data_IF_346727395714
#
_entry.id   IF_346727395714
#
_cell.length_a   1.000
_cell.length_b   1.000
_cell.length_c   1.000
_cell.angle_alpha   90.00
_cell.angle_beta   90.00
_cell.angle_gamma   90.00
#
_symmetry.space_group_name_H-M   'P 1'
#
loop_
_entity.id
_entity.type
_entity.pdbx_description
1 polymer ?
#
# COMPACT_ATOMS: atom_id res chain seq x y z
N UNK A 1 34.37 -20.49 16.08
CA UNK A 1 34.00 -20.48 14.41
C UNK A 1 32.72 -18.94 14.45
N UNK A 2 32.95 -18.09 13.63
CA UNK A 2 32.34 -17.01 13.27
C UNK A 2 31.24 -17.43 12.47
N UNK A 3 30.09 -17.46 12.99
CA UNK A 3 28.92 -17.73 11.67
C UNK A 3 28.74 -16.29 10.71
N UNK A 4 29.15 -16.45 9.52
CA UNK A 4 28.81 -14.92 8.90
C UNK A 4 27.18 -14.74 8.85
N UNK A 5 26.68 -13.81 9.36
CA UNK A 5 25.07 -13.33 8.99
C UNK A 5 25.69 -12.68 7.40
N UNK A 6 25.07 -14.21 6.55
CA UNK A 6 24.81 -13.73 4.77
C UNK A 6 23.80 -12.64 5.27
N UNK A 7 23.69 -11.22 4.76
CA UNK A 7 22.86 -10.32 4.81
C UNK A 7 22.22 -11.06 3.23
N UNK A 8 21.18 -11.45 3.16
CA UNK A 8 20.27 -11.78 1.59
C UNK A 8 19.80 -10.31 1.81
N UNK A 9 20.26 -9.61 0.91
CA UNK A 9 19.83 -8.73 -0.29
C UNK A 9 19.02 -9.03 -0.66
N UNK A 10 18.14 -8.62 -0.35
CA UNK A 10 16.72 -9.01 -0.79
C UNK A 10 16.44 -7.68 -1.75
N UNK A 11 16.56 -8.44 -2.93
CA UNK A 11 16.06 -7.81 -4.50
C UNK A 11 14.57 -8.06 -4.26
N UNK A 12 13.92 -7.66 -3.70
CA UNK A 12 12.48 -7.22 -3.58
C UNK A 12 11.67 -6.22 -4.58
N UNK A 13 10.22 -6.29 -4.77
CA UNK A 13 9.91 -4.58 -5.55
C UNK A 13 9.98 -3.78 -4.99
N UNK A 14 9.83 -3.27 -3.39
CA UNK A 14 10.09 -2.56 -2.50
C UNK A 14 11.33 -2.24 -1.70
N UNK A 15 12.15 -2.99 -1.62
CA UNK A 15 13.81 -2.86 -1.64
C UNK A 15 14.30 -1.34 -1.99
N UNK A 16 14.83 -0.69 -1.22
CA UNK A 16 15.89 0.54 -1.43
C UNK A 16 16.51 0.54 -2.55
N UNK A 17 16.66 -0.87 -2.83
CA UNK A 17 17.90 -1.26 -3.96
C UNK A 17 16.86 -1.22 -5.43
N UNK A 18 16.08 -2.13 -5.03
CA UNK A 18 14.87 -2.51 -6.31
C UNK A 18 14.23 -0.85 -6.96
N UNK A 19 14.17 -0.35 -6.21
CA UNK A 19 13.30 0.92 -6.48
C UNK A 19 14.47 1.93 -7.27
N UNK A 20 15.71 2.06 -6.10
CA UNK A 20 16.63 2.65 -6.71
C UNK A 20 16.92 2.13 -8.48
N UNK A 21 17.08 0.85 -8.65
CA UNK A 21 17.14 0.97 -9.64
C UNK A 21 16.30 1.09 -10.97
N UNK A 22 14.94 1.10 -10.71
CA UNK A 22 14.41 1.70 -11.57
C UNK A 22 14.39 3.41 -11.43
N UNK A 23 13.83 3.71 -10.42
CA UNK A 23 14.27 5.47 -10.46
C UNK A 23 15.12 5.85 -11.18
N UNK A 24 16.66 5.31 -10.64
CA UNK A 24 17.88 6.33 -10.62
C UNK A 24 17.93 6.12 -12.09
N UNK A 25 17.99 5.56 -13.21
CA UNK A 25 17.63 5.11 -14.70
C UNK A 25 17.00 6.08 -15.20
N UNK A 26 15.36 5.99 -14.52
CA UNK A 26 14.73 6.44 -15.21
C UNK A 26 14.43 8.42 -15.26
N UNK A 27 15.00 8.64 -13.79
CA UNK A 27 15.20 10.27 -13.50
C UNK A 27 16.71 10.77 -14.10
N UNK A 28 17.43 9.56 -14.30
CA UNK A 28 18.96 10.13 -14.73
C UNK A 28 19.02 9.93 -15.99
N UNK A 29 18.01 9.81 -16.92
CA UNK A 29 18.22 10.03 -18.28
C UNK A 29 17.72 11.40 -18.43
N UNK A 30 16.85 12.23 -18.17
CA UNK A 30 16.96 13.93 -18.68
C UNK A 30 17.65 14.84 -17.74
N UNK A 31 18.11 14.29 -16.68
CA UNK A 31 19.67 14.61 -16.13
C UNK A 31 20.74 14.74 -16.75
N UNK A 32 21.24 13.51 -17.34
CA UNK A 32 22.70 13.45 -18.31
C UNK A 32 22.25 14.09 -19.52
N UNK A 33 21.05 14.36 -20.05
CA UNK A 33 20.61 14.78 -21.87
C UNK A 33 20.60 16.06 -21.09
N UNK A 34 20.57 17.13 -19.95
CA UNK A 34 20.75 18.09 -19.19
C UNK A 34 22.42 18.35 -19.25
N UNK A 35 23.10 17.56 -18.59
CA UNK A 35 24.59 17.56 -18.05
C UNK A 35 25.01 17.34 -19.63
N UNK A 36 25.01 17.01 -20.54
CA UNK A 36 25.22 16.46 -22.10
C UNK A 36 25.00 17.75 -22.95
N UNK A 37 24.06 18.93 -22.46
CA UNK A 37 23.67 20.19 -23.28
C UNK A 37 23.04 19.82 -24.40
N UNK A 38 22.11 18.77 -24.49
CA UNK A 38 21.36 18.69 -25.82
C UNK A 38 20.21 19.38 -25.80
N UNK A 39 19.23 19.58 -27.02
CA UNK A 39 17.86 20.35 -26.76
C UNK A 39 16.93 20.44 -26.11
N UNK A 40 16.55 21.20 -26.24
CA UNK A 40 14.81 21.21 -25.17
C UNK A 40 13.98 20.54 -26.25
N UNK A 41 14.16 20.29 -27.37
CA UNK A 41 13.20 18.78 -27.88
C UNK A 41 13.15 17.53 -27.41
N UNK A 42 14.26 17.41 -26.34
CA UNK A 42 14.40 16.35 -26.19
C UNK A 42 13.39 15.90 -24.58
N UNK A 43 13.03 17.01 -24.44
CA UNK A 43 12.18 16.99 -22.77
C UNK A 43 11.05 16.10 -23.32
N UNK A 44 10.29 16.43 -24.56
CA UNK A 44 8.81 16.05 -24.82
C UNK A 44 9.10 14.33 -24.64
N UNK A 45 10.14 14.04 -24.87
CA UNK A 45 10.20 12.63 -25.43
C UNK A 45 10.71 11.77 -23.97
N UNK A 46 11.17 12.75 -22.35
CA UNK A 46 11.13 12.24 -21.07
C UNK A 46 9.82 12.49 -20.59
N UNK A 47 9.39 13.06 -21.06
CA UNK A 47 7.93 13.50 -20.39
C UNK A 47 7.14 12.36 -20.60
N UNK A 48 7.00 11.81 -22.07
CA UNK A 48 6.56 10.39 -22.49
C UNK A 48 6.60 9.81 -22.13
N UNK A 49 7.95 9.29 -21.88
CA UNK A 49 8.60 7.89 -21.29
C UNK A 49 8.08 7.88 -19.50
N UNK A 50 8.25 9.41 -19.16
CA UNK A 50 7.22 8.93 -17.53
C UNK A 50 6.37 8.76 -17.46
N UNK A 51 5.27 9.91 -18.51
CA UNK A 51 3.56 9.23 -19.07
C UNK A 51 3.45 7.96 -18.92
N UNK A 52 4.59 7.43 -19.93
CA UNK A 52 4.45 5.37 -19.96
C UNK A 52 4.47 4.85 -18.52
N UNK A 53 5.18 5.14 -17.97
CA UNK A 53 5.32 4.35 -16.08
C UNK A 53 4.55 4.85 -16.24
N UNK A 54 3.87 5.37 -15.20
CA UNK A 54 2.98 6.56 -14.70
C UNK A 54 1.70 5.54 -15.24
N UNK A 55 1.64 6.27 -16.71
CA UNK A 55 0.36 5.58 -17.03
C UNK A 55 -0.11 3.66 -17.17
N UNK A 56 1.02 2.95 -17.61
CA UNK A 56 1.12 1.88 -16.72
C UNK A 56 1.17 1.08 -15.20
N UNK A 57 1.33 2.10 -14.05
CA UNK A 57 1.54 1.69 -13.03
C UNK A 57 0.13 2.34 -12.54
N UNK A 58 -0.21 3.23 -12.78
CA UNK A 58 -1.93 4.13 -12.60
C UNK A 58 -2.85 3.49 -13.36
N UNK A 59 -3.29 2.97 -14.39
CA UNK A 59 -4.07 2.30 -15.20
C UNK A 59 -5.30 3.66 -14.93
N UNK A 60 -5.31 5.08 -15.84
CA UNK A 60 -6.14 5.71 -15.45
C UNK A 60 -7.35 5.11 -16.19
N UNK A 61 -8.97 5.71 -16.00
CA UNK A 61 -9.90 4.90 -16.62
C UNK A 61 -10.26 6.33 -17.57
N UNK A 62 -10.09 5.59 -19.06
CA UNK A 62 -10.72 6.53 -20.53
C UNK A 62 -11.73 6.89 -20.51
N UNK A 63 -12.72 6.07 -20.13
CA UNK A 63 -13.89 6.35 -20.39
C UNK A 63 -14.82 6.88 -19.97
N UNK A 64 -14.43 7.84 -18.82
CA UNK A 64 -15.21 9.03 -18.52
C UNK A 64 -13.82 10.10 -18.79
N UNK A 65 -14.91 11.28 -18.38
CA UNK A 65 -14.73 12.14 -18.91
C UNK A 65 -13.44 12.97 -17.19
N UNK A 66 -13.50 12.40 -15.99
CA UNK A 66 -12.90 12.57 -14.96
C UNK A 66 -11.26 12.05 -15.46
N UNK A 67 -11.06 10.88 -16.12
CA UNK A 67 -9.81 9.77 -16.36
C UNK A 67 -9.31 10.28 -17.04
N UNK A 68 -10.08 11.31 -17.98
CA UNK A 68 -9.38 11.79 -19.33
C UNK A 68 -8.21 13.05 -18.86
N UNK A 69 -9.35 13.75 -17.85
CA UNK A 69 -8.51 15.18 -17.16
C UNK A 69 -7.66 14.91 -16.53
N UNK A 70 -7.63 13.53 -15.53
CA UNK A 70 -6.48 13.05 -14.75
C UNK A 70 -4.95 12.96 -15.80
N UNK A 71 -5.43 12.40 -16.73
CA UNK A 71 -4.66 11.93 -17.76
C UNK A 71 -3.85 12.99 -18.23
N UNK A 72 -4.65 14.20 -18.73
CA UNK A 72 -3.76 15.59 -18.96
C UNK A 72 -3.46 16.05 -18.02
N UNK A 73 -3.51 16.06 -16.37
CA UNK A 73 -2.98 16.53 -15.33
C UNK A 73 -2.15 15.81 -15.21
N UNK A 74 -1.33 14.41 -14.98
CA UNK A 74 -0.72 13.61 -14.98
C UNK A 74 0.34 13.98 -15.90
N UNK A 75 0.13 14.05 -17.53
CA UNK A 75 0.99 14.13 -18.31
C UNK A 75 1.67 15.82 -18.10
N UNK A 76 1.36 16.97 -17.33
CA UNK A 76 1.58 18.09 -17.47
C UNK A 76 2.33 18.15 -16.04
N UNK A 77 2.20 17.17 -15.31
CA UNK A 77 2.91 16.97 -13.89
C UNK A 77 4.42 16.51 -14.49
N UNK A 78 4.26 15.33 -15.33
CA UNK A 78 5.18 14.67 -16.24
C UNK A 78 6.54 15.83 -17.03
N UNK A 79 6.06 16.87 -17.48
CA UNK A 79 6.97 17.85 -18.26
C UNK A 79 6.76 18.59 -17.85
N UNK A 80 6.51 18.91 -16.46
CA UNK A 80 7.14 19.95 -15.26
C UNK A 80 8.39 18.98 -14.62
N UNK A 81 8.05 17.64 -14.04
CA UNK A 81 9.14 16.79 -13.82
C UNK A 81 10.30 16.65 -14.56
N UNK A 82 10.17 15.95 -15.63
CA UNK A 82 11.16 16.42 -16.66
C UNK A 82 11.76 17.19 -17.04
N UNK A 83 11.32 18.43 -16.47
CA UNK A 83 11.99 19.86 -16.99
C UNK A 83 12.95 20.13 -16.34
N UNK A 84 12.40 19.94 -14.61
CA UNK A 84 13.72 20.19 -13.65
C UNK A 84 14.24 19.45 -13.63
N UNK A 85 14.49 18.15 -14.06
CA UNK A 85 15.44 16.96 -13.99
C UNK A 85 16.22 17.58 -14.92
N UNK A 86 15.92 17.86 -16.38
CA UNK A 86 16.74 18.33 -17.43
C UNK A 86 17.48 19.69 -16.72
N UNK A 87 16.99 20.88 -16.17
CA UNK A 87 17.44 21.95 -15.54
C UNK A 87 18.66 21.76 -14.78
N UNK A 88 18.40 20.13 -13.82
CA UNK A 88 19.35 20.33 -12.86
C UNK A 88 20.64 19.69 -13.43
N UNK A 89 20.61 18.81 -14.37
CA UNK A 89 21.25 18.18 -15.54
C UNK A 89 22.10 19.35 -15.86
N UNK A 90 21.51 21.00 -16.83
CA UNK A 90 21.87 21.48 -17.30
C UNK A 90 23.38 22.45 -15.88
N UNK A 91 22.75 22.50 -14.93
CA UNK A 91 23.02 23.44 -13.78
C UNK A 91 24.32 22.50 -13.64
N UNK A 92 24.53 21.30 -13.45
CA UNK A 92 25.65 20.28 -13.37
C UNK A 92 26.43 20.95 -14.73
N UNK A 93 26.09 20.60 -15.77
CA UNK A 93 26.95 20.81 -16.88
C UNK A 93 27.81 22.18 -17.26
N UNK A 94 27.06 22.96 -16.38
CA UNK A 94 27.49 24.81 -15.70
C UNK A 94 28.86 24.79 -14.97
N UNK A 95 29.02 23.46 -13.80
CA UNK A 95 29.44 23.47 -12.93
C UNK A 95 30.86 22.34 -13.16
N UNK A 96 30.42 21.26 -13.68
CA UNK A 96 31.60 20.68 -13.90
C UNK A 96 31.99 19.89 -15.53
N UNK A 97 31.11 21.23 -15.88
CA UNK A 97 31.72 21.27 -17.58
C UNK A 97 30.52 20.01 -18.14
N UNK A 98 30.70 20.39 -19.52
CA UNK A 98 29.63 19.03 -20.41
C UNK A 98 30.29 17.84 -20.50
N UNK A 99 29.06 16.80 -20.39
CA UNK A 99 29.33 15.64 -20.55
C UNK A 99 29.41 14.80 -21.95
N UNK A 100 29.98 14.73 -22.55
CA UNK A 100 30.37 13.95 -24.07
C UNK A 100 29.46 12.71 -24.28
N UNK A 101 27.88 12.81 -24.13
CA UNK A 101 27.54 11.70 -24.36
C UNK A 101 26.62 11.88 -25.76
N UNK A 102 25.86 10.50 -25.81
CA UNK A 102 25.54 10.59 -27.16
C UNK A 102 23.88 10.59 -26.44
N UNK A 103 22.69 11.37 -27.12
CA UNK A 103 21.61 11.74 -27.11
C UNK A 103 19.97 10.25 -26.62
N UNK A 104 21.11 9.02 -27.43
CA UNK A 104 20.78 7.87 -27.51
C UNK A 104 20.62 6.96 -26.13
N UNK A 105 21.89 7.21 -25.12
CA UNK A 105 22.24 6.87 -24.09
C UNK A 105 20.83 7.22 -23.05
N UNK A 106 21.17 8.39 -23.05
CA UNK A 106 20.44 9.47 -22.13
C UNK A 106 18.40 8.56 -21.79
N UNK A 107 18.08 8.62 -23.56
CA UNK A 107 16.78 8.30 -23.64
C UNK A 107 16.74 6.87 -23.62
N UNK A 108 17.36 5.92 -23.99
CA UNK A 108 17.45 4.30 -24.07
C UNK A 108 17.15 3.77 -22.70
N UNK A 109 18.36 4.82 -21.54
CA UNK A 109 18.21 4.81 -20.17
C UNK A 109 16.64 4.93 -20.17
N UNK A 110 16.06 6.18 -19.44
CA UNK A 110 15.17 6.57 -19.43
C UNK A 110 14.09 5.21 -19.70
N UNK A 111 13.96 4.81 -21.05
CA UNK A 111 12.75 4.01 -21.79
C UNK A 111 13.06 2.75 -21.23
N UNK A 112 14.01 2.11 -21.12
CA UNK A 112 14.54 0.72 -20.04
C UNK A 112 13.81 0.86 -19.32
N UNK A 113 14.36 1.86 -18.63
CA UNK A 113 13.73 2.15 -17.20
C UNK A 113 12.11 2.44 -16.76
N UNK A 114 11.57 3.26 -17.39
CA UNK A 114 10.10 3.00 -17.40
C UNK A 114 9.45 1.95 -18.05
N UNK A 115 9.79 0.79 -19.39
CA UNK A 115 9.48 -0.40 -19.38
C UNK A 115 9.38 -1.43 -18.17
N UNK A 116 11.07 -1.18 -17.81
CA UNK A 116 11.51 -2.09 -16.61
C UNK A 116 10.18 -2.11 -15.07
N UNK A 117 9.96 -0.86 -15.14
CA UNK A 117 9.21 -0.33 -13.95
C UNK A 117 7.78 -0.62 -14.34
N UNK A 118 7.40 -0.30 -15.24
CA UNK A 118 5.98 -0.45 -15.72
C UNK A 118 5.45 -1.96 -15.57
N UNK A 119 6.20 -3.33 -16.37
CA UNK A 119 6.07 -4.63 -16.09
C UNK A 119 6.34 -4.98 -14.51
N UNK A 120 7.18 -4.19 -13.70
CA UNK A 120 7.68 -4.81 -12.59
C UNK A 120 6.38 -3.95 -11.30
N UNK A 121 5.89 -3.49 -11.67
CA UNK A 121 5.21 -2.32 -11.22
C UNK A 121 3.51 -2.17 -11.43
N UNK A 122 3.56 -2.64 -12.12
CA UNK A 122 2.16 -2.79 -13.30
C UNK A 122 0.80 -3.55 -12.51
N UNK A 123 1.34 -4.12 -11.60
CA UNK A 123 0.31 -5.49 -10.80
C UNK A 123 0.26 -4.96 -9.29
N UNK A 124 1.39 -3.91 -9.01
CA UNK A 124 1.40 -3.13 -7.28
C UNK A 124 0.57 -1.87 -8.04
N UNK A 125 -0.36 -1.64 -8.46
CA UNK A 125 -1.49 -0.47 -8.57
C UNK A 125 -2.55 -0.46 -7.41
N UNK A 126 -2.25 -1.56 -6.54
CA UNK A 126 -3.32 -1.20 -5.72
C UNK A 126 -2.80 -0.42 -4.88
N UNK A 127 -1.81 -0.79 -4.03
CA UNK A 127 -1.06 0.80 -2.94
C UNK A 127 -1.82 2.02 -4.08
N UNK A 128 -1.40 2.39 -4.84
CA UNK A 128 -2.39 3.48 -5.52
C UNK A 128 -3.73 3.77 -5.45
N UNK A 129 -4.85 2.71 -5.53
CA UNK A 129 -6.03 2.05 -5.76
C UNK A 129 -6.68 2.57 -4.76
N UNK A 130 -5.70 2.37 -3.02
CA UNK A 130 -6.23 2.91 -1.93
C UNK A 130 -5.74 4.22 -1.59
N UNK A 131 -5.07 5.01 -2.42
CA UNK A 131 -4.40 6.34 -2.06
C UNK A 131 -5.40 7.18 -3.21
N UNK A 132 -6.17 6.18 -4.43
CA UNK A 132 -7.03 7.37 -5.16
C UNK A 132 -8.45 7.25 -4.74
N UNK A 133 -9.08 6.12 -3.63
CA UNK A 133 -9.83 5.75 -2.79
C UNK A 133 -9.49 7.22 -1.22
N UNK A 134 -8.61 6.96 -0.83
CA UNK A 134 -8.33 8.46 -0.33
C UNK A 134 -8.49 9.55 -0.79
N UNK A 135 -7.52 9.56 -1.51
CA UNK A 135 -8.01 10.73 -2.28
C UNK A 135 -9.13 11.19 -2.97
N UNK A 136 -10.04 10.20 -3.77
CA UNK A 136 -11.60 10.52 -3.43
C UNK A 136 -12.30 11.02 -2.48
N UNK A 137 -11.90 10.25 -1.24
CA UNK A 137 -12.74 10.77 0.28
C UNK A 137 -12.01 12.04 0.77
N UNK A 138 -10.75 12.60 -0.41
CA UNK A 138 -10.45 14.23 0.14
C UNK A 138 -11.00 14.87 -0.90
N UNK A 139 -11.47 14.43 -2.10
CA UNK A 139 -12.47 15.08 -3.29
C UNK A 139 -13.36 15.19 -2.42
N UNK A 140 -13.95 14.17 -1.97
CA UNK A 140 -15.49 14.41 -1.47
C UNK A 140 -15.32 15.61 -0.07
N UNK A 141 -14.06 15.48 0.49
CA UNK A 141 -13.80 16.70 1.83
C UNK A 141 -14.14 18.14 1.33
N UNK A 142 -13.28 17.96 -0.17
CA UNK A 142 -12.81 19.08 -0.51
C UNK A 142 -14.19 19.57 -1.62
N UNK A 143 -15.36 19.34 -2.09
CA UNK A 143 -16.25 19.57 -2.42
C UNK A 143 -17.18 19.90 -1.28
N UNK A 144 -16.79 20.03 0.00
CA UNK A 144 -17.45 20.63 1.10
C UNK A 144 -18.80 19.92 1.67
N UNK A 145 -18.53 18.48 1.86
CA UNK A 145 -19.76 17.68 2.42
C UNK A 145 -19.24 17.47 4.09
N UNK A 146 -17.74 17.31 4.43
CA UNK A 146 -17.34 16.97 5.92
C UNK A 146 -16.76 18.33 6.27
N UNK A 147 -16.88 18.84 7.49
CA UNK A 147 -16.22 20.19 7.70
C UNK A 147 -15.22 20.02 8.80
N UNK A 148 -14.46 18.76 9.43
CA UNK A 148 -13.49 18.47 9.70
C UNK A 148 -12.97 17.18 9.58
N UNK A 149 -11.49 16.80 9.62
CA UNK A 149 -11.24 15.36 9.66
C UNK A 149 -11.11 14.94 10.80
N UNK A 150 -11.37 15.36 11.77
CA UNK A 150 -11.97 14.70 13.24
C UNK A 150 -13.23 14.78 13.14
N UNK A 151 -14.56 14.95 12.53
CA UNK A 151 -15.30 14.51 12.16
C UNK A 151 -15.47 12.89 11.46
N UNK A 152 -14.57 12.59 10.81
CA UNK A 152 -14.47 11.37 10.32
C UNK A 152 -13.61 10.20 11.02
N UNK A 153 -12.60 10.67 11.73
CA UNK A 153 -11.56 10.18 12.55
C UNK A 153 -11.62 10.63 13.67
N UNK A 154 -12.92 10.78 14.60
CA UNK A 154 -12.67 11.15 16.41
C UNK A 154 -11.65 10.77 16.59
N UNK A 155 -10.59 11.79 17.52
CA UNK A 155 -10.09 11.60 18.25
C UNK A 155 -10.54 10.15 19.65
N UNK A 156 -9.88 8.68 19.70
CA UNK A 156 -10.25 8.14 21.03
C UNK A 156 -10.72 8.89 21.85
N UNK A 157 -11.78 8.43 22.52
CA UNK A 157 -12.10 9.55 23.99
C UNK A 157 -11.00 9.03 24.78
N UNK A 158 -10.34 9.43 25.87
CA UNK A 158 -9.17 9.33 26.66
C UNK A 158 -9.66 7.62 27.20
N UNK A 159 -11.05 7.34 27.33
CA UNK A 159 -11.43 6.13 28.45
C UNK A 159 -11.18 5.25 27.19
N UNK A 160 -11.43 5.42 25.92
CA UNK A 160 -10.69 4.22 24.75
C UNK A 160 -9.32 4.37 24.66
N UNK A 161 -8.55 5.46 24.54
CA UNK A 161 -7.56 5.03 24.46
C UNK A 161 -6.54 4.56 25.93
N UNK A 162 -6.97 4.47 27.01
CA UNK A 162 -6.69 3.81 28.12
C UNK A 162 -7.31 2.17 28.14
N UNK A 163 -8.23 2.06 27.43
CA UNK A 163 -8.70 0.63 27.23
C UNK A 163 -7.81 0.05 26.71
N UNK A 164 -7.23 0.44 25.21
CA UNK A 164 -6.72 -0.30 24.50
C UNK A 164 -5.14 -0.24 25.02
N UNK A 165 -4.51 0.61 25.74
CA UNK A 165 -3.37 0.88 26.39
C UNK A 165 -3.09 -0.51 27.27
N UNK A 166 -4.33 -0.71 27.65
CA UNK A 166 -4.11 -1.87 28.82
C UNK A 166 -4.45 -3.08 28.01
N UNK A 167 -5.02 -3.05 27.02
CA UNK A 167 -5.02 -4.08 25.74
C UNK A 167 -3.89 -5.13 25.43
N UNK A 168 -3.20 -3.72 24.92
CA UNK A 168 -1.88 -3.99 24.52
C UNK A 168 -0.92 -4.23 25.25
N UNK A 169 -0.69 -3.72 26.49
CA UNK A 169 -0.19 -4.34 27.42
C UNK A 169 -0.23 -5.87 28.30
N UNK A 170 -1.60 -6.29 28.32
CA UNK A 170 -2.10 -7.08 28.63
C UNK A 170 -1.80 -8.22 27.29
N UNK A 171 -1.59 -8.09 26.33
CA UNK A 171 -1.08 -8.82 25.22
C UNK A 171 0.49 -8.98 24.94
N UNK A 172 1.27 -8.16 25.40
CA UNK A 172 3.01 -7.92 25.36
C UNK A 172 2.91 -9.37 26.87
N UNK A 173 2.55 -9.44 27.87
CA UNK A 173 2.81 -10.07 28.96
C UNK A 173 2.59 -11.56 28.39
N UNK A 174 1.74 -12.03 27.38
CA UNK A 174 1.69 -13.60 27.20
C UNK A 174 2.31 -13.86 26.36
N UNK A 175 2.86 -15.00 26.80
CA UNK A 175 3.56 -15.63 26.03
C UNK A 175 3.10 -15.31 24.32
N UNK A 176 4.47 -15.13 23.54
CA UNK A 176 4.49 -15.42 22.24
C UNK A 176 3.43 -16.35 21.12
N UNK A 177 3.63 -17.51 21.85
CA UNK A 177 2.90 -18.55 21.29
C UNK A 177 1.27 -18.68 21.98
N UNK A 178 0.86 -17.79 22.63
CA UNK A 178 -0.18 -17.33 23.18
C UNK A 178 -1.81 -17.72 21.78
N UNK A 179 -2.70 -18.84 22.89
CA UNK A 179 -3.68 -19.23 22.39
C UNK A 179 -5.10 -18.40 22.17
N UNK A 180 -5.72 -18.71 21.27
CA UNK A 180 -6.84 -18.19 21.49
C UNK A 180 -7.64 -17.73 22.74
N UNK A 181 -7.73 -18.63 23.68
CA UNK A 181 -8.38 -19.33 24.93
C UNK A 181 -7.45 -17.91 26.02
N UNK A 182 -6.30 -17.52 25.50
CA UNK A 182 -5.87 -16.20 26.42
C UNK A 182 -5.92 -15.38 26.40
N UNK A 183 -6.78 -14.88 24.50
CA UNK A 183 -6.29 -13.74 23.65
C UNK A 183 -7.97 -13.55 23.76
N UNK A 184 -8.75 -14.16 24.01
CA UNK A 184 -10.32 -14.14 24.26
C UNK A 184 -10.73 -13.24 24.88
N UNK A 185 -9.81 -13.71 26.62
CA UNK A 185 -10.39 -12.66 27.73
C UNK A 185 -10.05 -10.78 27.82
N UNK A 186 -8.80 -10.85 27.24
CA UNK A 186 -8.47 -9.47 26.86
C UNK A 186 -9.22 -9.06 25.85
N UNK A 187 -9.41 -9.82 24.75
CA UNK A 187 -10.46 -8.68 23.84
C UNK A 187 -11.78 -8.15 23.94
N UNK A 188 -12.66 -9.66 25.34
CA UNK A 188 -13.86 -9.22 24.90
C UNK A 188 -13.92 -8.32 26.33
N UNK A 189 -12.67 -7.83 27.03
CA UNK A 189 -12.41 -6.71 28.18
C UNK A 189 -13.03 -5.83 27.56
N UNK A 190 -11.90 -5.11 25.94
CA UNK A 190 -11.30 -4.11 25.06
C UNK A 190 -13.11 -3.86 24.68
N UNK A 191 -13.40 -5.19 24.20
CA UNK A 191 -14.94 -4.99 23.69
C UNK A 191 -15.75 -4.38 24.16
N UNK A 192 -16.05 -4.85 26.02
CA UNK A 192 -16.67 -4.13 26.36
C UNK A 192 -16.48 -2.69 26.98
N UNK A 193 -15.60 -2.24 27.36
CA UNK A 193 -15.00 -0.98 27.67
C UNK A 193 -15.21 0.35 26.67
N UNK A 194 -14.51 -0.24 25.25
CA UNK A 194 -14.83 0.57 24.01
C UNK A 194 -15.33 0.58 23.39
N UNK A 195 -15.89 -0.77 22.90
CA UNK A 195 -17.11 -1.35 21.77
C UNK A 195 -16.24 -0.72 20.59
N UNK A 196 -16.55 -0.85 19.56
CA UNK A 196 -15.83 -0.12 18.14
C UNK A 196 -15.07 0.73 18.21
N UNK A 197 -15.27 1.79 18.93
CA UNK A 197 -14.35 2.97 18.90
C UNK A 197 -12.11 2.02 19.46
N UNK A 198 -12.53 0.75 19.71
CA UNK A 198 -11.16 0.69 20.01
C UNK A 198 -10.76 -0.15 18.59
N UNK A 199 -11.76 -0.12 17.38
CA UNK A 199 -11.00 -0.64 16.22
C UNK A 199 -9.82 0.32 15.66
N UNK A 200 -10.19 1.33 15.40
CA UNK A 200 -8.96 1.96 14.55
C UNK A 200 -7.50 2.10 15.71
N UNK A 201 -7.49 2.14 16.86
CA UNK A 201 -6.12 1.97 17.28
C UNK A 201 -5.43 0.71 17.73
N UNK A 202 -6.68 -0.40 17.66
CA UNK A 202 -6.02 -1.45 17.64
C UNK A 202 -5.47 -2.10 16.19
N UNK A 203 -6.30 -1.45 15.42
CA UNK A 203 -5.77 -1.48 13.64
C UNK A 203 -4.27 -1.32 13.68
N UNK A 204 -3.90 -0.23 14.09
CA UNK A 204 -2.88 0.92 13.71
C UNK A 204 -1.83 -0.07 14.60
N UNK A 205 -2.22 -0.55 15.81
CA UNK A 205 -1.06 -1.68 16.47
C UNK A 205 -0.71 -2.88 16.05
N UNK A 206 -1.89 -3.60 14.73
CA UNK A 206 -1.22 -4.55 14.40
C UNK A 206 -0.61 -4.70 13.06
N UNK A 207 0.03 -5.73 12.21
CA UNK A 207 0.67 -5.92 11.07
C UNK A 207 2.08 -5.22 11.78
N UNK A 208 3.00 -5.21 10.82
CA UNK A 208 4.30 -5.05 10.91
C UNK A 208 4.20 -3.42 11.09
N UNK A 209 4.57 -3.05 12.47
CA UNK A 209 4.95 -1.66 13.08
C UNK A 209 6.16 -1.55 13.85
N UNK A 210 6.53 -0.35 13.71
CA UNK A 210 8.36 -0.51 13.53
C UNK A 210 8.95 -1.40 12.87
N UNK A 211 9.26 -2.35 12.17
CA UNK A 211 10.10 -4.04 11.80
C UNK A 211 9.49 -4.52 12.83
N UNK A 212 8.67 -4.90 13.16
CA UNK A 212 7.93 -6.20 14.27
C UNK A 212 6.98 -6.32 14.23
N UNK A 213 6.82 -7.78 14.09
CA UNK A 213 4.88 -8.17 13.59
C UNK A 213 4.95 -9.17 15.04
N UNK A 214 3.61 -8.36 15.18
CA UNK A 214 3.30 -9.66 16.90
C UNK A 214 2.14 -10.41 16.32
N UNK A 215 2.07 -11.64 16.61
CA UNK A 215 1.11 -12.54 16.30
C UNK A 215 -0.40 -12.16 17.24
N UNK A 216 0.61 -11.83 18.46
CA UNK A 216 -0.65 -11.98 19.90
C UNK A 216 -1.54 -10.80 19.59
N UNK A 217 -1.09 -9.37 18.91
CA UNK A 217 -1.80 -8.56 18.37
C UNK A 217 -2.47 -8.86 16.86
N UNK A 218 -2.03 -9.23 15.64
CA UNK A 218 -3.19 -9.86 14.92
C UNK A 218 -4.10 -10.61 15.06
N UNK A 219 -3.94 -11.47 16.21
CA UNK A 219 -5.02 -12.55 16.05
C UNK A 219 -6.22 -11.93 17.16
N UNK A 220 -5.46 -11.22 18.28
CA UNK A 220 -6.48 -10.16 19.09
C UNK A 220 -7.37 -8.86 18.03
N UNK A 221 -6.77 -8.70 17.27
CA UNK A 221 -7.75 -7.80 16.11
C UNK A 221 -8.40 -8.59 15.58
N UNK A 222 -8.04 -9.63 14.85
CA UNK A 222 -8.92 -10.81 14.58
C UNK A 222 -10.03 -11.51 14.89
N UNK A 223 -9.50 -11.66 16.12
CA UNK A 223 -10.57 -12.01 17.70
C UNK A 223 -11.69 -10.82 17.98
N UNK A 224 -11.35 -9.86 17.74
CA UNK A 224 -12.26 -8.46 18.40
C UNK A 224 -13.51 -8.07 17.21
N UNK A 225 -12.75 -8.31 15.68
CA UNK A 225 -13.46 -7.84 14.55
C UNK A 225 -14.53 -9.37 14.61
N UNK A 226 -13.98 -10.54 14.69
CA UNK A 226 -14.74 -11.91 15.15
C UNK A 226 -15.98 -11.61 15.67
N UNK A 227 -16.01 -10.86 16.42
CA UNK A 227 -17.71 -10.16 17.15
C UNK A 227 -18.65 -9.81 15.98
N UNK A 228 -20.01 -10.82 16.33
CA UNK A 228 -21.04 -10.27 15.19
C UNK A 228 -21.72 -8.86 15.32
N UNK A 229 -21.27 -7.89 16.29
CA UNK A 229 -21.93 -6.56 16.73
C UNK A 229 -20.61 -5.87 16.35
N UNK A 230 -19.41 -6.23 16.41
CA UNK A 230 -18.52 -5.04 15.79
C UNK A 230 -18.07 -5.02 14.38
N UNK A 231 -18.27 -6.33 13.94
CA UNK A 231 -18.22 -6.57 12.55
C UNK A 231 -19.38 -6.01 11.43
N UNK A 232 -20.29 -6.42 12.13
CA UNK A 232 -21.98 -5.39 11.74
C UNK A 232 -21.42 -4.10 11.45
N UNK A 233 -20.66 -3.19 12.56
CA UNK A 233 -21.03 -1.94 12.74
C UNK A 233 -19.84 -1.44 11.80
N UNK A 234 -18.81 -2.34 11.39
CA UNK A 234 -17.60 -2.27 10.64
C UNK A 234 -18.20 -2.39 8.88
N UNK A 235 -18.84 -3.49 8.56
CA UNK A 235 -19.40 -3.39 7.67
C UNK A 235 -20.15 -2.34 7.02
N UNK A 236 -21.08 -1.53 8.26
CA UNK A 236 -21.74 -0.21 8.20
C UNK A 236 -20.48 0.93 7.83
N UNK A 237 -19.97 0.95 8.14
CA UNK A 237 -18.36 1.53 8.02
C UNK A 237 -17.71 1.81 6.98
N UNK A 238 -18.21 0.59 5.93
CA UNK A 238 -17.40 0.61 4.49
C UNK A 238 -15.96 -0.31 4.88
N UNK A 239 -15.78 -0.91 5.88
CA UNK A 239 -14.39 -1.43 6.84
C UNK A 239 -14.35 -2.70 7.36
N UNK A 240 -15.67 -3.72 6.72
CA UNK A 240 -16.12 -5.32 6.91
C UNK A 240 -14.64 -5.77 6.76
N UNK A 241 -14.03 -5.91 5.71
CA UNK A 241 -12.71 -6.92 5.56
C UNK A 241 -11.27 -6.50 5.79
N UNK A 242 -11.58 -5.06 6.70
CA UNK A 242 -10.10 -4.44 6.48
C UNK A 242 -8.63 -5.37 7.22
N UNK A 243 -9.22 -5.32 8.84
CA UNK A 243 -8.56 -6.28 9.46
C UNK A 243 -8.42 -7.71 8.69
N UNK A 244 -9.34 -8.17 8.44
CA UNK A 244 -9.17 -9.59 7.14
C UNK A 244 -7.61 -9.40 6.39
N UNK A 245 -7.50 -8.33 5.68
CA UNK A 245 -7.13 -7.73 4.58
C UNK A 245 -5.40 -7.57 4.93
N UNK A 246 -5.78 -6.53 6.06
CA UNK A 246 -4.27 -6.75 6.59
C UNK A 246 -3.15 -7.77 6.88
N UNK A 247 -4.14 -8.68 7.54
CA UNK A 247 -3.30 -9.90 7.61
C UNK A 247 -3.37 -11.40 6.89
N UNK A 248 -3.74 -11.01 5.43
CA UNK A 248 -3.75 -12.17 5.03
C UNK A 248 -2.46 -12.24 4.44
N UNK A 249 -1.32 -11.54 4.55
CA UNK A 249 0.08 -11.60 3.84
C UNK A 249 0.85 -12.14 5.47
N UNK A 250 0.25 -11.75 6.85
CA UNK A 250 0.77 -12.00 7.73
C UNK A 250 2.28 -13.18 8.08
N UNK A 251 3.10 -13.19 8.31
CA UNK A 251 4.32 -13.98 8.80
C UNK A 251 3.75 -15.54 9.44
N UNK A 252 3.04 -15.32 10.50
CA UNK A 252 2.20 -16.32 11.02
C UNK A 252 1.26 -17.34 10.68
N UNK A 253 1.76 -18.61 10.26
CA UNK A 253 0.33 -19.44 9.36
C UNK A 253 -0.84 -19.28 10.00
N UNK A 254 -0.55 -18.98 11.41
CA UNK A 254 -2.05 -19.18 11.95
C UNK A 254 -3.04 -18.10 12.35
N UNK A 255 -2.30 -16.65 12.19
CA UNK A 255 -3.25 -15.36 12.01
C UNK A 255 -3.55 -15.42 10.24
N UNK A 256 -3.12 -16.03 9.27
CA UNK A 256 -3.34 -16.29 8.08
C UNK A 256 -4.67 -16.77 7.75
N UNK A 257 -4.21 -17.75 8.64
CA UNK A 257 -5.68 -18.85 9.02
C UNK A 257 -6.86 -18.46 9.12
N UNK A 258 -6.77 -17.18 10.49
CA UNK A 258 -7.59 -16.98 10.87
C UNK A 258 -8.19 -15.59 10.17
N UNK A 259 -7.46 -14.95 9.99
CA UNK A 259 -7.70 -13.97 8.49
C UNK A 259 -8.85 -14.80 7.20
N UNK A 260 -8.24 -15.72 6.61
CA UNK A 260 -9.41 -16.49 5.71
C UNK A 260 -10.46 -17.02 6.17
N UNK A 261 -10.63 -17.65 7.91
CA UNK A 261 -11.69 -18.02 8.10
C UNK A 261 -12.88 -16.86 8.18
N UNK A 262 -12.06 -15.37 8.59
CA UNK A 262 -12.68 -13.98 9.28
C UNK A 262 -13.65 -14.07 7.79
N UNK A 263 -12.39 -13.76 6.34
CA UNK A 263 -12.93 -13.32 4.85
C UNK A 263 -14.11 -14.60 4.51
N UNK A 264 -14.19 -15.94 4.89
CA UNK A 264 -15.22 -16.74 3.98
C UNK A 264 -16.52 -16.34 5.09
N UNK A 265 -16.12 -16.06 6.25
CA UNK A 265 -17.77 -15.97 7.25
C UNK A 265 -18.17 -14.25 6.57
N UNK A 266 -17.26 -13.56 5.96
CA UNK A 266 -17.83 -12.24 5.77
C UNK A 266 -18.21 -12.60 4.25
N UNK A 267 -17.88 -13.58 3.30
CA UNK A 267 -18.41 -13.96 2.08
C UNK A 267 -19.84 -14.07 2.64
N UNK A 268 -20.11 -15.59 3.50
CA UNK A 268 -21.34 -15.91 3.41
C UNK A 268 -22.48 -14.97 4.51
N UNK A 269 -21.77 -14.20 5.01
CA UNK A 269 -22.50 -12.66 5.13
C UNK A 269 -23.43 -11.73 4.21
N UNK A 270 -22.77 -12.52 3.03
CA UNK A 270 -22.99 -11.32 2.04
C UNK A 270 -22.23 -9.69 2.12
N UNK A 271 -21.28 -9.14 2.73
CA UNK A 271 -20.65 -8.28 2.97
C UNK A 271 -20.22 -7.50 1.32
N UNK A 272 -20.62 -6.53 1.27
CA UNK A 272 -20.85 -5.86 -0.39
C UNK A 272 -18.79 -5.84 -0.66
N UNK A 273 -18.87 -6.57 -2.28
CA UNK A 273 -17.84 -7.05 -3.04
C UNK A 273 -16.87 -5.82 -2.97
N UNK A 274 -17.36 -4.83 -3.00
CA UNK A 274 -16.49 -3.53 -2.60
C UNK A 274 -15.22 -3.41 -1.19
N UNK A 275 -15.89 -3.91 -0.46
CA UNK A 275 -15.23 -3.75 0.92
C UNK A 275 -14.47 -5.65 1.15
N UNK A 276 -14.32 -6.40 0.43
CA UNK A 276 -13.76 -7.53 0.16
C UNK A 276 -12.56 -7.36 -0.62
N UNK A 277 -11.32 -8.80 -0.21
CA UNK A 277 -10.46 -8.67 -1.06
C UNK A 277 -10.45 -8.27 -2.56
N UNK A 278 -9.39 -7.87 -3.45
CA UNK A 278 -9.63 -8.10 -4.79
C UNK A 278 -9.15 -9.87 -5.30
N UNK A 279 -9.92 -10.18 -5.98
CA UNK A 279 -9.47 -11.81 -6.98
C UNK A 279 -8.23 -11.93 -7.00
N UNK A 280 -7.91 -11.08 -7.92
CA UNK A 280 -6.29 -10.84 -8.66
C UNK A 280 -5.44 -10.63 -7.12
N UNK A 281 -5.66 -10.56 -5.89
CA UNK A 281 -4.91 -10.57 -4.91
C UNK A 281 -4.42 -11.90 -3.96
N UNK A 282 -5.76 -12.11 -4.50
CA UNK A 282 -5.91 -13.86 -3.42
C UNK A 282 -5.54 -14.48 -4.78
N UNK A 283 -5.09 -14.68 -5.76
CA UNK A 283 -4.05 -15.11 -7.00
C UNK A 283 -2.92 -14.96 -6.67
N UNK A 284 -2.13 -13.92 -5.94
CA UNK A 284 -0.61 -13.71 -5.82
C UNK A 284 -0.67 -14.39 -4.57
N UNK A 285 -1.64 -14.52 -3.73
CA UNK A 285 -1.68 -14.65 -1.83
C UNK A 285 -1.48 -16.26 -2.46
N UNK A 286 -2.18 -17.00 -2.84
CA UNK A 286 -2.18 -18.52 -3.27
C UNK A 286 -0.75 -19.12 -4.05
N UNK A 287 -0.24 -18.12 -4.91
CA UNK A 287 1.13 -18.20 -5.67
C UNK A 287 2.26 -18.30 -4.59
N UNK A 288 2.28 -16.74 -3.74
CA UNK A 288 3.05 -16.68 -2.23
C UNK A 288 2.81 -18.14 -1.41
N UNK A 289 1.51 -18.60 -1.17
CA UNK A 289 1.40 -19.42 0.21
C UNK A 289 0.88 -20.68 -0.24
N UNK A 290 1.18 -21.36 -1.07
CA UNK A 290 0.78 -22.55 -2.40
C UNK A 290 -0.04 -23.51 -1.24
N UNK A 291 -1.55 -23.55 -1.33
CA UNK A 291 -2.09 -24.65 -0.63
C UNK A 291 -2.88 -24.23 0.47
N UNK A 292 -2.91 -23.13 0.74
CA UNK A 292 -3.52 -22.15 2.10
C UNK A 292 -5.21 -21.93 1.44
N UNK A 293 -5.69 -22.30 0.22
CA UNK A 293 -7.11 -22.28 0.19
C UNK A 293 -7.42 -20.65 -0.33
N UNK A 294 -6.83 -19.52 -0.64
CA UNK A 294 -7.06 -18.34 -1.67
C UNK A 294 -7.46 -18.55 -2.75
N UNK A 295 -7.48 -19.63 -3.52
CA UNK A 295 -7.88 -19.68 -4.85
C UNK A 295 -9.98 -20.29 -4.60
N UNK A 296 -10.03 -20.44 -3.53
CA UNK A 296 -11.09 -20.71 -2.95
C UNK A 296 -12.10 -19.48 -2.68
N UNK A 297 -11.35 -18.96 -1.90
CA UNK A 297 -11.58 -17.69 -1.77
C UNK A 297 -12.25 -16.57 -2.53
N UNK A 298 -11.10 -16.63 -3.91
CA UNK A 298 -11.06 -15.94 -5.08
C UNK A 298 -12.28 -16.47 -5.89
N UNK A 299 -13.08 -17.61 -5.59
CA UNK A 299 -13.86 -18.07 -6.41
C UNK A 299 -15.35 -18.27 -5.88
N UNK A 300 -15.64 -17.98 -4.67
CA UNK A 300 -16.81 -17.61 -3.81
C UNK A 300 -17.10 -16.21 -3.71
N UNK A 301 -16.26 -15.23 -4.16
CA UNK A 301 -16.39 -14.04 -4.31
C UNK A 301 -16.88 -13.65 -6.21
N UNK A 302 -16.54 -13.96 -7.15
CA UNK A 302 -17.16 -14.10 -8.76
C UNK A 302 -18.47 -14.75 -8.51
#
# INVERSE_FOLDING_TARGET
>A
MMEREETKVAFGPYSRIGLAAVFLPLYGGPVLSGWAGHPLTTLPVFALTFLLFIAATRRPHLDDAGGRAALVLMAVVQVVLASACFAAGRWIGLVAGPLALTIWLPIALSAVAALVGAWRYSDSAEMDVFLDGAIDRLNEIDRGLVSDWTDIHPEPAAATTQAVERALSALAALPRDARAGQIDPVVQRLEREAGIAAFDPLYDAAGEVDGTEDPRIDRALLRFVASPRIRRQLVERGEGAMAAMLLLNAADAGVRFEARSLLLTLIDEGVPVDQLPDPVWLDELSEAFPGEGYDEIARLRG
#
